data_IF_635918366007
#
_entry.id   IF_635918366007
#
_cell.length_a   1.000
_cell.length_b   1.000
_cell.length_c   1.000
_cell.angle_alpha   90.00
_cell.angle_beta   90.00
_cell.angle_gamma   90.00
#
_symmetry.space_group_name_H-M   'P 1'
#
loop_
_entity.id
_entity.type
_entity.pdbx_description
1 polymer ?
#
# COMPACT_ATOMS: atom_id res chain seq x y z
N UNK A 1 -13.64 -12.72 -6.30
CA UNK A 1 -14.86 -12.80 -5.55
C UNK A 1 -14.69 -12.32 -3.84
N UNK A 2 -15.52 -10.91 -4.01
CA UNK A 2 -15.76 -10.19 -3.06
C UNK A 2 -16.85 -9.71 -3.30
N UNK A 3 -17.85 -10.42 -2.27
CA UNK A 3 -19.40 -9.73 -2.46
C UNK A 3 -19.77 -8.29 -1.49
N UNK A 4 -20.90 -7.77 -1.60
CA UNK A 4 -21.28 -6.44 -1.20
C UNK A 4 -22.01 -6.26 0.07
N UNK A 5 -22.07 -4.98 0.26
CA UNK A 5 -22.04 -4.32 1.92
C UNK A 5 -23.29 -3.24 1.99
N UNK A 6 -23.49 -3.32 3.15
CA UNK A 6 -24.99 -2.65 3.81
C UNK A 6 -24.62 -1.92 5.15
N UNK A 7 -24.76 -0.71 5.60
CA UNK A 7 -24.10 0.02 6.58
C UNK A 7 -25.59 0.01 7.38
N UNK A 8 -26.08 0.28 8.40
CA UNK A 8 -27.15 0.51 9.42
C UNK A 8 -27.45 1.44 10.21
N UNK A 9 -28.49 1.89 10.64
CA UNK A 9 -28.94 2.70 11.52
C UNK A 9 -28.57 3.41 13.14
N UNK A 10 -28.69 4.32 13.97
CA UNK A 10 -27.81 4.70 14.70
C UNK A 10 -28.12 4.86 16.28
N UNK A 11 -29.06 4.26 16.68
CA UNK A 11 -29.85 5.15 17.88
C UNK A 11 -29.27 4.75 19.77
N UNK A 12 -27.69 5.63 19.93
CA UNK A 12 -27.31 5.14 21.31
C UNK A 12 -26.85 6.65 21.62
N UNK A 13 -27.08 7.63 22.62
CA UNK A 13 -27.20 8.45 23.48
C UNK A 13 -25.72 9.05 24.13
N UNK A 14 -25.23 10.01 24.03
CA UNK A 14 -23.76 11.02 24.28
C UNK A 14 -23.74 11.84 25.10
N UNK A 15 -23.28 11.37 26.44
CA UNK A 15 -23.23 12.62 27.15
C UNK A 15 -21.90 12.40 27.69
N UNK A 16 -20.57 12.98 27.53
CA UNK A 16 -19.85 14.04 27.65
C UNK A 16 -18.90 14.54 26.51
N UNK A 17 -19.10 15.86 25.72
CA UNK A 17 -18.30 16.41 24.82
C UNK A 17 -17.52 17.83 24.89
N UNK A 18 -17.53 18.01 26.19
CA UNK A 18 -17.28 19.67 26.04
C UNK A 18 -15.85 20.10 25.89
N UNK A 19 -14.81 19.22 25.68
CA UNK A 19 -13.55 19.57 25.43
C UNK A 19 -12.85 17.87 25.09
N UNK A 20 -13.05 17.35 23.97
CA UNK A 20 -12.65 16.21 22.76
C UNK A 20 -13.47 16.78 21.66
N UNK A 21 -11.98 17.40 20.49
CA UNK A 21 -12.55 16.75 19.55
C UNK A 21 -11.13 16.61 18.87
N UNK A 22 -10.78 15.04 18.56
CA UNK A 22 -11.36 14.62 17.41
C UNK A 22 -12.49 13.89 17.91
N UNK A 23 -13.31 12.85 16.97
CA UNK A 23 -14.92 12.55 17.02
C UNK A 23 -14.38 11.13 17.91
N UNK A 24 -15.21 10.81 18.84
CA UNK A 24 -15.25 9.53 19.28
C UNK A 24 -16.38 8.57 18.28
N UNK A 25 -16.10 7.36 18.35
CA UNK A 25 -16.83 6.34 17.24
C UNK A 25 -18.36 6.41 17.99
N UNK A 26 -18.96 5.76 17.07
CA UNK A 26 -20.82 5.45 17.68
C UNK A 26 -20.35 4.15 18.25
N UNK A 27 -21.07 3.82 19.23
CA UNK A 27 -21.72 2.53 19.69
C UNK A 27 -22.74 2.03 18.29
N UNK A 28 -22.29 0.76 18.14
CA UNK A 28 -23.89 0.14 17.24
C UNK A 28 -24.25 -0.97 18.06
N UNK A 29 -25.69 -1.12 17.48
CA UNK A 29 -26.32 -2.26 17.53
C UNK A 29 -26.60 -3.45 17.05
N UNK A 30 -27.35 -4.62 17.94
CA UNK A 30 -27.32 -5.82 16.79
C UNK A 30 -27.91 -6.17 15.95
N UNK A 31 -28.52 -5.13 15.49
CA UNK A 31 -29.30 -5.16 13.87
C UNK A 31 -28.35 -4.45 12.89
N UNK A 32 -27.36 -3.51 13.32
CA UNK A 32 -26.37 -2.79 12.62
C UNK A 32 -24.97 -4.30 11.92
N UNK A 33 -24.96 -5.09 13.01
CA UNK A 33 -23.65 -6.33 13.15
C UNK A 33 -23.97 -7.39 12.19
N UNK A 34 -24.89 -7.64 11.94
CA UNK A 34 -25.66 -8.57 11.01
C UNK A 34 -24.76 -8.04 9.22
N UNK A 35 -23.97 -9.51 8.66
CA UNK A 35 -24.38 -9.58 7.20
C UNK A 35 -25.48 -9.75 6.45
N UNK A 36 -26.55 -8.59 6.87
CA UNK A 36 -28.03 -8.69 6.40
C UNK A 36 -27.98 -8.30 4.80
N UNK A 37 -27.23 -8.99 3.86
CA UNK A 37 -26.91 -9.91 2.33
C UNK A 37 -28.55 -10.23 2.15
N UNK A 38 -28.79 -10.53 0.99
CA UNK A 38 -29.77 -11.48 0.23
C UNK A 38 -28.85 -12.51 -0.28
N UNK A 39 -27.88 -12.03 -0.70
CA UNK A 39 -26.50 -13.47 -0.73
C UNK A 39 -25.91 -14.39 0.10
N UNK A 40 -26.05 -15.53 0.08
CA UNK A 40 -25.25 -16.14 0.66
C UNK A 40 -23.90 -16.25 0.34
N UNK A 41 -23.22 -15.86 -0.03
CA UNK A 41 -22.14 -15.68 -0.41
C UNK A 41 -21.40 -14.48 -0.31
N UNK A 42 -19.97 -14.69 0.45
CA UNK A 42 -18.95 -13.29 0.21
C UNK A 42 -17.44 -13.60 0.11
N UNK A 43 -17.12 -13.42 -0.86
CA UNK A 43 -15.91 -14.42 -1.55
C UNK A 43 -16.58 -15.80 -2.23
N UNK A 44 -16.19 -16.48 -2.73
CA UNK A 44 -16.65 -17.88 -2.95
C UNK A 44 -17.43 -18.32 -1.60
N UNK A 45 -16.76 -18.10 -0.45
CA UNK A 45 -17.34 -18.40 0.30
C UNK A 45 -18.61 -18.32 0.73
N UNK A 46 -19.64 -19.35 0.98
CA UNK A 46 -20.94 -19.05 1.17
C UNK A 46 -20.76 -18.36 2.91
N UNK A 47 -21.16 -17.37 3.66
CA UNK A 47 -21.51 -16.62 4.37
C UNK A 47 -22.59 -17.31 5.49
N UNK A 48 -22.58 -17.84 6.98
CA UNK A 48 -23.48 -18.64 7.77
C UNK A 48 -24.87 -17.69 7.95
N UNK A 49 -26.07 -18.64 8.16
CA UNK A 49 -27.09 -17.82 8.11
C UNK A 49 -27.20 -17.46 9.54
N UNK A 50 -26.19 -17.87 10.47
CA UNK A 50 -26.48 -17.18 12.02
C UNK A 50 -25.90 -15.88 11.84
N UNK A 51 -24.86 -15.43 10.85
CA UNK A 51 -24.83 -13.97 10.57
C UNK A 51 -25.48 -12.92 9.87
N UNK A 52 -26.93 -13.62 9.52
CA UNK A 52 -27.61 -12.94 9.05
C UNK A 52 -28.58 -12.75 10.09
N UNK A 53 -28.75 -13.62 10.48
CA UNK A 53 -29.83 -13.72 11.55
C UNK A 53 -29.18 -13.27 12.97
N UNK A 54 -28.21 -12.88 13.51
CA UNK A 54 -27.97 -12.43 14.31
C UNK A 54 -26.29 -11.15 14.36
N UNK A 55 -26.27 -10.51 15.10
CA UNK A 55 -25.15 -9.40 14.79
C UNK A 55 -23.95 -10.11 15.49
N UNK A 56 -23.02 -8.96 14.90
CA UNK A 56 -21.56 -9.55 15.14
C UNK A 56 -21.12 -7.95 15.42
N UNK A 57 -20.93 -7.99 16.66
CA UNK A 57 -20.15 -6.23 16.98
C UNK A 57 -18.75 -6.20 15.94
N UNK A 58 -18.35 -4.89 15.09
CA UNK A 58 -17.69 -5.17 14.03
C UNK A 58 -17.60 -3.63 13.22
N UNK A 59 -16.52 -3.67 12.35
CA UNK A 59 -16.73 -2.20 11.73
C UNK A 59 -15.70 -2.62 10.09
N UNK A 60 -15.24 -3.25 9.72
CA UNK A 60 -15.22 -4.12 8.79
C UNK A 60 -15.37 -5.50 8.78
N UNK A 61 -15.92 -6.11 8.11
CA UNK A 61 -15.42 -7.47 7.72
C UNK A 61 -14.70 -7.50 6.37
N UNK A 62 -13.53 -8.97 6.05
CA UNK A 62 -13.23 -9.20 4.96
C UNK A 62 -13.78 -10.55 4.78
N UNK A 63 -13.95 -11.10 3.20
CA UNK A 63 -14.54 -11.89 2.70
C UNK A 63 -13.82 -12.11 1.40
N UNK A 64 -12.71 -13.17 0.66
CA UNK A 64 -12.19 -13.03 -0.16
C UNK A 64 -12.20 -14.63 -1.27
N UNK A 65 -12.00 -14.32 -2.56
CA UNK A 65 -11.67 -15.43 -3.52
C UNK A 65 -9.83 -15.39 -3.68
N UNK A 66 -9.51 -16.38 -4.21
CA UNK A 66 -8.59 -16.84 -5.16
C UNK A 66 -9.08 -18.04 -6.15
N UNK A 67 -9.39 -17.68 -7.69
CA UNK A 67 -9.81 -18.49 -8.21
C UNK A 67 -8.81 -19.63 -8.74
N UNK A 68 -8.67 -20.48 -8.65
CA UNK A 68 -7.75 -21.75 -8.62
C UNK A 68 -7.14 -21.24 -10.61
N UNK A 69 -5.96 -20.50 -10.66
CA UNK A 69 -5.45 -21.37 -12.10
C UNK A 69 -4.14 -21.26 -11.78
N UNK A 70 -3.36 -22.45 -12.44
CA UNK A 70 -1.75 -22.19 -11.84
C UNK A 70 -0.93 -21.92 -13.19
N UNK A 71 -1.92 -20.62 -13.86
CA UNK A 71 -0.98 -19.97 -14.36
C UNK A 71 -0.94 -18.36 -13.85
N UNK A 72 -1.15 -18.33 -12.27
CA UNK A 72 -1.39 -17.31 -11.32
C UNK A 72 -0.14 -16.69 -10.52
N UNK A 73 0.78 -15.91 -11.63
CA UNK A 73 1.93 -14.86 -10.68
C UNK A 73 1.19 -13.96 -9.53
N UNK A 74 -0.05 -13.66 -9.64
CA UNK A 74 -0.73 -12.74 -9.28
C UNK A 74 -1.38 -11.31 -9.64
N UNK A 75 -2.21 -10.35 -9.25
CA UNK A 75 -2.17 -8.96 -9.64
C UNK A 75 -3.16 -8.95 -8.62
N UNK A 76 -2.87 -8.53 -7.39
CA UNK A 76 -3.84 -9.11 -6.11
C UNK A 76 -5.33 -9.68 -6.12
N UNK A 77 -5.21 -10.20 -4.81
CA UNK A 77 -7.00 -10.38 -4.49
C UNK A 77 -7.53 -10.49 -3.47
N UNK A 78 -7.49 -9.30 -3.00
CA UNK A 78 -8.40 -8.66 -1.42
C UNK A 78 -8.95 -7.59 -1.72
N UNK A 79 -10.75 -8.37 -0.67
CA UNK A 79 -11.24 -6.24 -0.24
C UNK A 79 -12.14 -7.19 0.87
N UNK A 80 -12.91 -5.58 1.42
CA UNK A 80 -13.85 -5.49 1.98
C UNK A 80 -15.11 -6.23 1.10
N UNK A 81 -16.04 -7.13 1.95
CA UNK A 81 -17.65 -6.99 1.53
C UNK A 81 -18.57 -6.54 2.54
N UNK A 82 -19.34 -5.90 4.59
CA UNK A 82 -19.76 -4.79 5.42
C UNK A 82 -19.00 -3.78 6.26
N UNK A 83 -19.39 -2.72 6.25
CA UNK A 83 -18.75 -1.77 7.57
C UNK A 83 -19.93 -1.35 8.12
N UNK A 84 -19.43 -0.99 9.39
CA UNK A 84 -20.48 -0.52 10.64
C UNK A 84 -19.68 0.76 11.22
N UNK A 85 -20.70 1.36 12.04
CA UNK A 85 -20.72 3.02 11.87
C UNK A 85 -19.45 3.40 12.53
N UNK A 86 -18.19 3.94 12.41
CA UNK A 86 -17.28 4.42 13.09
C UNK A 86 -15.95 4.44 13.72
N UNK A 87 -16.18 2.79 13.81
CA UNK A 87 -14.54 2.10 14.09
C UNK A 87 -13.98 1.43 12.92
N UNK A 88 -14.18 1.99 12.18
CA UNK A 88 -13.12 1.63 11.00
C UNK A 88 -12.08 1.21 10.63
N UNK A 89 -11.70 0.16 9.85
CA UNK A 89 -10.33 -0.09 8.95
C UNK A 89 -9.07 0.57 8.72
N UNK A 90 -8.04 0.04 8.69
CA UNK A 90 -6.94 0.23 7.71
C UNK A 90 -7.77 -0.23 6.06
N UNK A 91 -8.03 0.73 4.98
CA UNK A 91 -9.38 0.56 3.82
C UNK A 91 -7.55 -0.02 3.04
N UNK A 92 -6.04 1.04 3.63
CA UNK A 92 -5.16 0.53 2.96
C UNK A 92 -5.02 -0.83 2.01
N UNK A 93 -4.89 -1.70 2.77
CA UNK A 93 -4.69 -3.72 2.11
C UNK A 93 -5.62 -3.37 1.14
N UNK A 94 -7.38 -3.23 1.11
CA UNK A 94 -7.77 -2.87 -0.32
C UNK A 94 -7.44 -2.40 -1.28
N UNK A 95 -7.08 -1.03 -1.03
CA UNK A 95 -6.65 -0.38 -1.86
C UNK A 95 -5.23 -0.20 -2.63
N UNK A 96 -4.38 -1.03 -2.08
CA UNK A 96 -2.94 -1.72 -2.82
C UNK A 96 -3.96 -3.04 -3.35
N UNK A 97 -4.47 -3.75 -2.88
CA UNK A 97 -5.01 -5.08 -3.93
C UNK A 97 -5.78 -4.85 -5.24
N UNK A 98 -6.61 -3.50 -5.08
CA UNK A 98 -7.30 -2.84 -5.60
C UNK A 98 -6.15 -2.15 -6.79
N UNK A 99 -5.21 -1.89 -6.55
CA UNK A 99 -4.40 -1.15 -7.20
C UNK A 99 -3.24 -1.58 -8.03
N UNK A 100 -3.24 -3.19 -7.84
CA UNK A 100 -2.52 -4.04 -8.64
C UNK A 100 -3.61 -4.51 -9.89
N UNK A 101 -4.69 -4.85 -9.10
CA UNK A 101 -5.87 -4.35 -10.30
C UNK A 101 -5.73 -3.29 -11.43
N UNK A 102 -5.70 -2.02 -10.68
CA UNK A 102 -5.73 -1.05 -11.65
C UNK A 102 -4.31 -1.04 -12.90
N UNK A 103 -3.88 -1.93 -12.54
CA UNK A 103 -2.63 -1.92 -13.74
C UNK A 103 -1.44 -1.29 -13.19
N UNK A 104 -0.75 -1.47 -11.42
CA UNK A 104 0.63 -1.43 -11.36
C UNK A 104 0.90 -2.89 -10.94
N UNK A 105 1.53 -3.83 -11.79
CA UNK A 105 2.04 -5.20 -11.30
C UNK A 105 3.10 -5.61 -12.71
N UNK A 106 4.09 -6.58 -12.60
CA UNK A 106 4.98 -6.85 -13.10
C UNK A 106 4.35 -7.34 -14.71
N UNK A 107 3.23 -7.77 -14.76
CA UNK A 107 2.71 -8.28 -15.88
C UNK A 107 1.82 -7.11 -16.62
N UNK A 108 1.44 -6.13 -15.91
CA UNK A 108 0.55 -4.98 -16.40
C UNK A 108 1.69 -3.86 -17.24
N UNK A 109 2.70 -3.56 -16.50
CA UNK A 109 3.60 -2.55 -16.54
C UNK A 109 4.04 -3.11 -18.27
N UNK A 110 4.68 -4.40 -19.03
CA UNK A 110 4.67 -3.88 -20.26
C UNK A 110 3.33 -3.88 -21.53
N UNK A 111 2.06 -3.68 -21.06
CA UNK A 111 0.56 -3.12 -21.31
C UNK A 111 0.63 -1.82 -21.39
N UNK A 112 1.16 -1.06 -20.69
CA UNK A 112 0.89 0.57 -20.58
C UNK A 112 1.83 1.30 -21.87
N UNK A 113 0.72 2.38 -22.05
CA UNK A 113 0.34 3.55 -22.94
C UNK A 113 0.60 4.10 -23.12
N UNK A 114 1.45 4.90 -24.27
CA UNK A 114 1.42 6.44 -23.93
C UNK A 114 0.18 7.25 -24.70
N UNK A 115 0.78 8.68 -24.66
CA UNK A 115 -1.15 9.40 -25.37
C UNK A 115 -1.08 9.65 -26.44
N UNK A 116 -0.34 9.18 -27.31
CA UNK A 116 -0.47 8.60 -28.38
C UNK A 116 -1.29 7.38 -28.63
N UNK A 117 -1.70 6.44 -27.46
CA UNK A 117 -1.86 5.09 -27.57
C UNK A 117 -0.42 4.01 -27.87
N UNK A 118 0.82 4.83 -28.24
CA UNK A 118 1.69 3.20 -28.46
C UNK A 118 1.93 2.73 -27.25
N UNK A 119 2.62 1.86 -27.36
CA UNK A 119 3.06 0.71 -26.10
C UNK A 119 4.87 0.89 -26.04
N UNK A 120 5.28 1.29 -24.70
CA UNK A 120 6.04 1.78 -24.20
C UNK A 120 7.26 1.43 -24.86
N UNK A 121 8.20 1.34 -25.75
CA UNK A 121 9.49 0.13 -26.18
C UNK A 121 9.99 -0.54 -24.95
N UNK A 122 10.55 0.24 -23.62
CA UNK A 122 10.88 -0.65 -22.78
C UNK A 122 10.63 0.48 -21.65
N UNK A 123 9.74 0.29 -20.71
CA UNK A 123 9.54 0.81 -20.20
C UNK A 123 10.10 0.81 -18.75
N UNK A 124 11.16 -0.38 -18.56
CA UNK A 124 11.35 -0.87 -17.26
C UNK A 124 12.89 -0.58 -18.01
N UNK A 125 14.03 -1.25 -17.03
CA UNK A 125 15.13 -2.02 -17.27
C UNK A 125 16.14 -2.69 -16.01
N UNK A 126 16.75 -3.73 -16.29
CA UNK A 126 17.57 -4.14 -15.12
C UNK A 126 18.94 -3.27 -14.78
N UNK A 127 19.04 -3.17 -13.71
CA UNK A 127 20.65 -2.92 -13.49
C UNK A 127 20.83 -3.57 -11.82
N UNK A 128 21.62 -3.77 -11.52
CA UNK A 128 23.05 -4.22 -9.92
C UNK A 128 22.08 -2.99 -8.96
N UNK A 129 21.23 -3.21 -7.78
CA UNK A 129 21.15 -2.45 -6.89
C UNK A 129 21.51 -3.39 -5.40
N UNK A 130 23.08 -2.69 -5.15
CA UNK A 130 23.35 -2.89 -3.90
C UNK A 130 23.92 -4.68 -3.43
N UNK A 131 23.67 -5.12 -4.79
CA UNK A 131 24.80 -6.66 -4.96
C UNK A 131 23.55 -7.25 -5.67
N UNK A 132 22.22 -6.93 -5.65
CA UNK A 132 21.04 -7.51 -6.31
C UNK A 132 20.58 -7.33 -8.08
N UNK A 133 20.14 -8.12 -8.99
CA UNK A 133 19.35 -7.86 -10.15
C UNK A 133 17.98 -7.13 -9.69
N UNK A 134 17.78 -5.98 -10.02
CA UNK A 134 16.83 -5.26 -10.18
C UNK A 134 15.92 -4.52 -10.71
N UNK A 135 14.68 -4.97 -11.24
CA UNK A 135 14.04 -4.36 -12.12
C UNK A 135 13.40 -2.52 -11.76
N UNK A 136 14.28 -1.91 -13.01
CA UNK A 136 13.89 -0.46 -12.34
C UNK A 136 12.93 0.36 -13.50
N UNK A 137 11.54 0.96 -12.67
CA UNK A 137 10.48 1.71 -13.34
C UNK A 137 11.03 2.86 -14.18
N UNK A 138 10.68 3.83 -15.63
CA UNK A 138 11.55 4.18 -15.91
C UNK A 138 10.34 5.49 -17.11
N UNK A 139 9.36 4.67 -16.50
CA UNK A 139 8.27 6.14 -17.97
C UNK A 139 8.21 7.46 -16.86
N UNK A 140 7.59 7.97 -17.96
CA UNK A 140 7.81 9.73 -18.24
C UNK A 140 7.31 10.11 -16.69
N UNK A 141 6.36 10.19 -16.32
CA UNK A 141 5.39 10.81 -14.91
C UNK A 141 6.20 10.21 -13.54
N UNK A 142 6.45 9.21 -13.66
CA UNK A 142 7.41 8.78 -12.38
C UNK A 142 8.47 8.71 -12.25
N UNK A 143 9.12 8.74 -13.50
CA UNK A 143 11.23 9.36 -13.48
C UNK A 143 10.94 10.93 -13.52
N UNK A 144 10.27 11.77 -14.01
CA UNK A 144 10.05 12.99 -13.45
C UNK A 144 9.99 13.73 -12.06
N UNK A 145 8.52 12.70 -11.42
CA UNK A 145 8.37 12.60 -10.03
C UNK A 145 9.45 12.19 -8.93
N UNK A 146 10.14 11.35 -9.39
CA UNK A 146 11.11 10.82 -8.85
C UNK A 146 12.11 11.52 -8.58
N UNK A 147 12.72 12.25 -9.89
CA UNK A 147 13.83 13.00 -9.79
C UNK A 147 13.87 14.23 -9.35
N UNK A 148 12.68 14.62 -8.96
CA UNK A 148 12.07 16.04 -8.08
C UNK A 148 12.14 15.45 -6.70
N UNK A 149 11.47 14.74 -6.20
CA UNK A 149 11.06 14.04 -5.11
C UNK A 149 12.24 14.20 -4.53
N UNK A 150 13.58 12.59 -4.73
CA UNK A 150 14.58 12.40 -4.21
C UNK A 150 15.86 13.76 -4.89
N UNK A 151 15.65 14.53 -4.84
CA UNK A 151 16.04 15.53 -5.79
C UNK A 151 17.66 14.90 -6.56
N UNK A 152 17.40 14.09 -7.32
CA UNK A 152 18.32 13.56 -7.97
C UNK A 152 18.18 13.68 -9.53
N UNK A 153 18.75 14.76 -10.41
CA UNK A 153 18.35 15.18 -11.78
C UNK A 153 18.62 13.91 -12.67
N UNK A 154 19.80 13.44 -12.73
CA UNK A 154 20.41 12.33 -13.18
C UNK A 154 20.33 10.72 -13.14
N UNK A 155 19.27 10.61 -12.18
CA UNK A 155 18.07 9.15 -11.64
C UNK A 155 18.01 8.33 -13.10
N UNK A 156 18.19 7.52 -13.23
CA UNK A 156 17.58 6.53 -14.77
C UNK A 156 16.35 5.73 -14.41
N UNK A 157 15.61 5.35 -13.38
CA UNK A 157 14.52 4.54 -12.81
C UNK A 157 14.51 4.57 -11.74
N UNK A 158 13.03 4.34 -10.97
CA UNK A 158 12.73 3.53 -9.51
C UNK A 158 12.95 1.99 -9.53
N UNK A 159 13.51 2.30 -8.43
CA UNK A 159 13.28 0.29 -8.59
C UNK A 159 12.23 -0.19 -8.02
N UNK A 160 11.77 -1.43 -8.59
CA UNK A 160 10.82 -2.14 -7.91
C UNK A 160 11.28 -2.84 -7.12
N UNK A 161 10.56 -3.66 -6.15
CA UNK A 161 11.04 -4.74 -5.00
C UNK A 161 11.39 -5.70 -5.99
N UNK A 162 12.26 -6.13 -4.96
CA UNK A 162 13.37 -7.25 -6.14
C UNK A 162 13.69 -8.37 -5.02
N UNK A 163 13.04 -8.44 -3.46
CA UNK A 163 12.70 -9.13 -2.60
C UNK A 163 11.71 -10.07 -2.70
N UNK A 164 11.40 -10.77 -1.51
CA UNK A 164 10.07 -11.56 -1.54
C UNK A 164 9.68 -12.09 -2.41
N UNK A 165 10.17 -12.97 -3.21
CA UNK A 165 9.70 -13.64 -4.73
C UNK A 165 8.35 -13.60 -5.14
N UNK A 166 8.31 -14.97 -5.74
CA UNK A 166 6.18 -14.37 -6.32
C UNK A 166 5.46 -14.27 -5.43
N UNK A 167 5.37 -13.13 -5.53
CA UNK A 167 4.85 -12.06 -3.93
C UNK A 167 4.96 -10.93 -4.44
N UNK A 168 6.02 -10.09 -4.78
CA UNK A 168 6.61 -8.87 -4.20
C UNK A 168 7.19 -8.37 -5.33
N UNK A 169 8.16 -9.45 -5.93
CA UNK A 169 9.24 -8.79 -6.90
C UNK A 169 8.47 -7.92 -7.95
N UNK A 170 9.21 -6.79 -8.60
CA UNK A 170 8.75 -6.24 -10.01
C UNK A 170 7.27 -6.04 -10.06
N UNK A 171 6.49 -6.25 -8.58
CA UNK A 171 5.09 -5.18 -9.14
C UNK A 171 4.56 -4.03 -7.73
N UNK A 172 5.68 -3.94 -7.07
CA UNK A 172 5.42 -2.97 -6.24
C UNK A 172 7.42 -1.76 -6.17
N UNK A 173 6.83 -0.74 -5.13
CA UNK A 173 8.04 0.13 -4.49
C UNK A 173 8.69 -0.56 -3.57
N UNK A 174 9.96 -0.49 -4.01
CA UNK A 174 11.26 -1.16 -3.13
C UNK A 174 11.18 -0.66 -1.89
N UNK A 175 10.97 -0.98 -0.83
CA UNK A 175 10.77 -0.83 0.79
C UNK A 175 11.89 0.01 1.14
N UNK A 176 13.31 -0.06 0.99
CA UNK A 176 14.41 0.37 1.48
C UNK A 176 14.81 1.89 0.35
N UNK A 177 13.72 2.61 -0.49
CA UNK A 177 13.98 3.62 -1.09
C UNK A 177 12.70 4.36 -1.27
N UNK A 178 11.41 4.13 -1.13
CA UNK A 178 10.60 4.51 -0.59
C UNK A 178 9.82 3.69 0.17
N UNK A 179 9.54 4.33 1.52
CA UNK A 179 8.76 3.79 2.59
C UNK A 179 8.19 4.13 3.09
N UNK A 180 6.60 3.73 3.74
CA UNK A 180 5.52 4.41 4.22
C UNK A 180 4.35 4.45 2.91
N UNK A 181 4.65 3.49 1.78
CA UNK A 181 3.97 3.71 0.50
C UNK A 181 3.29 2.65 0.30
N UNK A 182 1.51 3.05 -0.03
CA UNK A 182 0.64 2.30 0.29
C UNK A 182 1.02 0.76 -0.83
N UNK A 183 1.77 1.10 -2.07
CA UNK A 183 2.37 -0.03 -2.48
C UNK A 183 3.44 -0.43 -2.44
N UNK A 184 4.29 -0.37 -1.29
CA UNK A 184 5.17 -0.95 -0.79
C UNK A 184 4.64 -2.65 -0.96
N UNK A 185 5.72 -3.45 -0.69
CA UNK A 185 5.38 -4.91 -0.65
C UNK A 185 4.94 -5.25 1.06
N UNK A 186 5.90 -4.58 2.34
CA UNK A 186 5.13 -4.11 3.37
C UNK A 186 4.70 -3.02 3.57
N UNK A 187 3.32 -3.10 3.67
CA UNK A 187 3.04 -1.60 4.41
C UNK A 187 2.89 -1.22 5.30
N UNK A 188 2.86 -0.38 5.87
CA UNK A 188 3.50 0.04 7.21
C UNK A 188 2.13 -0.01 7.96
N UNK A 189 1.97 -0.31 9.29
CA UNK A 189 0.79 -0.81 10.05
C UNK A 189 0.56 0.46 10.60
N UNK A 190 0.67 1.71 11.10
CA UNK A 190 0.12 2.75 11.10
C UNK A 190 0.49 3.58 10.21
N UNK A 191 0.18 3.64 9.32
CA UNK A 191 0.43 4.85 8.12
C UNK A 191 0.88 4.66 6.86
N UNK A 192 0.49 4.08 5.58
CA UNK A 192 0.70 4.04 4.47
C UNK A 192 -0.08 5.01 3.77
N UNK A 193 0.54 5.44 3.09
CA UNK A 193 0.57 7.09 1.96
C UNK A 193 0.43 6.98 0.25
N UNK A 194 -0.99 6.87 -0.19
CA UNK A 194 -0.89 6.85 -1.70
C UNK A 194 -0.23 8.47 -1.88
N UNK A 195 0.85 7.97 -2.35
CA UNK A 195 2.22 8.89 -2.75
C UNK A 195 1.93 9.41 -4.25
N UNK A 196 2.96 10.32 -4.79
CA UNK A 196 2.82 10.84 -6.07
C UNK A 196 3.47 10.08 -6.78
N UNK A 197 4.59 8.85 -6.31
CA UNK A 197 5.02 7.44 -7.15
C UNK A 197 3.50 6.54 -7.44
N UNK A 198 3.03 6.24 -6.94
CA UNK A 198 1.87 5.47 -6.90
C UNK A 198 0.87 6.33 -7.98
N UNK A 199 0.83 7.71 -7.85
CA UNK A 199 -0.12 8.64 -8.78
C UNK A 199 0.36 8.88 -9.92
N UNK A 200 1.75 8.78 -10.23
CA UNK A 200 2.55 8.75 -11.24
C UNK A 200 2.58 7.74 -12.18
N UNK A 201 2.91 6.43 -11.22
CA UNK A 201 2.76 5.05 -12.30
C UNK A 201 1.48 5.23 -13.02
N UNK A 202 0.10 5.60 -11.68
CA UNK A 202 -1.15 5.11 -12.62
C UNK A 202 -1.26 6.02 -13.89
N UNK A 203 -0.96 7.55 -14.12
CA UNK A 203 -0.65 8.18 -15.07
C UNK A 203 0.12 7.71 -16.20
N UNK A 204 1.25 6.61 -15.65
CA UNK A 204 2.44 6.02 -16.55
C UNK A 204 1.15 5.05 -17.52
N UNK A 205 0.34 4.45 -16.80
CA UNK A 205 -0.20 3.27 -17.13
C UNK A 205 -0.99 3.49 -18.73
N UNK A 206 -1.42 4.80 -19.10
CA UNK A 206 -2.29 5.23 -20.29
C UNK A 206 -3.75 4.81 -20.31
N UNK A 207 -3.85 3.76 -19.06
CA UNK A 207 -5.46 3.57 -18.97
C UNK A 207 -6.71 4.63 -18.14
N UNK A 208 -6.09 5.49 -17.73
CA UNK A 208 -6.68 6.54 -17.11
C UNK A 208 -6.84 7.75 -17.86
N UNK A 209 -7.62 8.86 -17.74
CA UNK A 209 -7.89 9.85 -18.82
C UNK A 209 -6.94 11.00 -17.70
N UNK A 210 -7.16 11.21 -16.19
CA UNK A 210 -6.82 11.87 -15.69
C UNK A 210 -6.89 11.33 -14.41
N UNK A 211 -5.48 11.05 -13.28
CA UNK A 211 -5.50 10.72 -12.30
C UNK A 211 -4.77 12.47 -11.27
N UNK A 212 -5.63 12.76 -10.33
CA UNK A 212 -5.56 13.82 -9.60
C UNK A 212 -4.27 14.47 -8.81
N UNK A 213 -3.56 15.28 -8.75
CA UNK A 213 -2.95 15.86 -7.89
C UNK A 213 -3.35 15.91 -6.40
N UNK A 214 -4.49 16.10 -6.13
CA UNK A 214 -5.08 16.58 -5.03
C UNK A 214 -5.58 15.13 -4.26
N UNK A 215 -5.05 14.08 -4.83
CA UNK A 215 -4.97 12.51 -4.47
C UNK A 215 -3.24 12.91 -3.67
N UNK A 216 -2.60 13.02 -3.95
CA UNK A 216 -1.53 12.63 -3.94
C UNK A 216 -1.10 12.99 -2.52
N UNK A 217 -0.70 11.88 -1.49
CA UNK A 217 -0.68 12.27 0.45
C UNK A 217 0.98 13.02 0.00
N UNK A 218 1.26 13.46 1.06
CA UNK A 218 2.86 14.27 1.72
C UNK A 218 3.54 13.50 1.70
N UNK A 219 4.44 12.50 1.77
CA UNK A 219 5.14 11.51 2.13
C UNK A 219 6.63 12.07 2.39
N UNK A 220 7.53 12.03 3.60
CA UNK A 220 8.45 12.70 3.44
C UNK A 220 10.00 11.94 3.33
N UNK A 221 9.49 10.09 3.49
CA UNK A 221 10.70 9.31 3.42
C UNK A 221 11.72 9.62 2.01
N UNK A 222 13.00 9.63 2.55
CA UNK A 222 13.90 9.71 1.10
C UNK A 222 13.67 11.08 0.34
N UNK A 223 12.88 12.08 0.67
CA UNK A 223 12.68 13.23 -0.06
C UNK A 223 13.87 14.69 0.42
N UNK A 224 14.44 14.94 -0.77
CA UNK A 224 15.63 15.41 -1.02
C UNK A 224 16.63 14.46 -0.69
N UNK A 225 16.78 13.26 -0.59
CA UNK A 225 17.61 12.41 -0.62
C UNK A 225 19.02 12.72 -0.97
N UNK A 226 18.84 12.86 -2.29
CA UNK A 226 20.06 12.71 -3.23
C UNK A 226 19.87 11.11 -3.93
N UNK A 227 20.99 11.04 -4.73
CA UNK A 227 21.00 9.72 -5.81
C UNK A 227 21.98 8.44 -5.10
N UNK A 228 21.75 8.86 -3.89
CA UNK A 228 22.64 7.78 -2.99
C UNK A 228 22.00 7.70 -2.04
N UNK A 229 20.70 7.58 -2.17
CA UNK A 229 19.60 7.02 -1.28
C UNK A 229 19.19 6.00 -2.06
N UNK A 230 18.73 6.32 -3.51
CA UNK A 230 18.14 5.36 -4.56
C UNK A 230 19.01 4.35 -5.00
N UNK A 231 20.37 4.81 -5.21
CA UNK A 231 21.25 3.68 -5.84
C UNK A 231 22.47 3.40 -5.36
N UNK A 232 22.81 4.27 -4.18
CA UNK A 232 23.80 4.09 -3.27
C UNK A 232 24.06 3.08 -2.16
N UNK A 233 24.59 2.79 -1.15
CA UNK A 233 25.17 2.50 -0.04
C UNK A 233 23.76 3.47 1.14
N UNK A 234 23.84 2.82 2.45
CA UNK A 234 23.04 2.76 3.10
C UNK A 234 24.15 3.64 4.17
N UNK A 235 22.84 4.70 4.62
CA UNK A 235 23.94 5.51 5.20
C UNK A 235 23.22 5.75 6.95
N UNK A 236 23.66 4.95 7.85
CA UNK A 236 23.22 5.01 9.29
C UNK A 236 23.29 6.45 9.97
N UNK A 237 23.47 7.49 9.45
CA UNK A 237 23.28 9.30 10.04
C UNK A 237 22.19 9.49 9.76
N UNK A 238 21.20 8.71 8.87
CA UNK A 238 19.85 9.81 8.36
C UNK A 238 18.94 8.70 9.10
N UNK A 239 17.83 9.12 9.33
CA UNK A 239 16.53 8.73 10.06
C UNK A 239 15.75 8.05 9.17
N UNK A 240 15.99 7.67 7.48
CA UNK A 240 15.69 6.70 6.98
C UNK A 240 16.09 5.39 6.96
N UNK A 241 16.83 5.24 7.83
CA UNK A 241 17.67 3.64 8.02
C UNK A 241 18.53 3.44 9.26
N UNK A 242 18.95 2.45 9.65
CA UNK A 242 19.43 1.85 10.77
C UNK A 242 20.23 0.97 11.55
N UNK A 243 20.29 0.57 12.52
CA UNK A 243 21.79 -0.04 12.95
C UNK A 243 20.67 -1.15 13.86
N UNK A 244 20.52 -2.88 13.50
CA UNK A 244 19.86 -3.53 14.26
C UNK A 244 20.81 -3.72 15.81
N UNK A 245 21.59 -3.39 16.31
CA UNK A 245 22.57 -4.04 17.15
C UNK A 245 22.51 -3.03 17.71
N UNK A 246 22.90 -1.93 17.72
CA UNK A 246 22.24 -0.81 18.11
C UNK A 246 21.59 0.33 19.01
N UNK A 247 20.49 0.27 17.71
CA UNK A 247 19.18 1.50 18.13
C UNK A 247 17.87 0.32 17.98
N UNK A 248 17.40 0.50 19.75
CA UNK A 248 15.81 -0.15 20.33
C UNK A 248 15.22 1.00 20.88
N UNK A 249 13.86 0.61 20.93
CA UNK A 249 12.44 0.69 21.04
C UNK A 249 13.05 2.66 20.35
N UNK A 250 12.77 3.08 19.12
CA UNK A 250 12.65 4.23 18.45
C UNK A 250 11.55 5.01 18.10
N UNK A 251 11.26 5.55 17.72
CA UNK A 251 9.72 6.35 16.42
C UNK A 251 9.93 5.91 15.42
N UNK A 252 9.06 5.53 15.06
CA UNK A 252 9.08 5.45 13.19
C UNK A 252 9.66 6.76 12.49
N UNK A 253 10.47 6.95 11.12
CA UNK A 253 10.78 7.58 10.19
C UNK A 253 9.56 8.80 10.66
N UNK A 254 8.21 9.01 10.46
CA UNK A 254 7.36 9.80 10.96
C UNK A 254 6.93 10.20 12.17
N UNK A 255 7.36 10.20 13.04
CA UNK A 255 6.68 9.69 14.70
C UNK A 255 5.62 9.69 14.75
N UNK A 256 4.87 9.17 14.42
CA UNK A 256 3.75 8.47 14.33
C UNK A 256 3.38 7.19 16.25
N UNK A 257 4.16 6.40 15.71
CA UNK A 257 4.64 5.59 17.00
C UNK A 257 6.23 4.92 16.99
N UNK A 258 6.05 4.08 17.84
CA UNK A 258 7.35 3.52 18.28
C UNK A 258 7.60 1.98 17.22
N UNK A 259 8.66 2.00 16.85
CA UNK A 259 9.39 1.55 15.96
C UNK A 259 10.18 0.30 16.33
N UNK A 260 10.23 -0.54 15.39
CA UNK A 260 11.99 -1.52 15.43
C UNK A 260 12.77 -1.77 14.51
N UNK A 261 14.27 -1.49 14.93
CA UNK A 261 15.59 -1.52 13.69
C UNK A 261 15.56 -3.28 13.56
N UNK A 262 14.76 -3.89 12.25
CA UNK A 262 14.50 -5.06 11.88
C UNK A 262 15.37 -5.22 10.86
N UNK A 263 15.95 -5.85 10.41
CA UNK A 263 16.25 -6.63 9.14
C UNK A 263 15.24 -7.62 8.40
N UNK A 264 14.03 -6.99 7.76
CA UNK A 264 12.77 -7.75 7.03
C UNK A 264 12.91 -8.29 6.06
N UNK A 265 12.04 -9.08 5.07
CA UNK A 265 12.32 -9.58 4.25
C UNK A 265 12.82 -9.19 2.76
N UNK A 266 12.13 -7.89 2.97
CA UNK A 266 12.77 -6.61 1.99
C UNK A 266 13.37 -5.73 2.15
N UNK A 267 14.70 -6.23 3.01
CA UNK A 267 15.83 -5.47 3.46
C UNK A 267 16.86 -6.15 2.68
N UNK A 268 17.42 -5.23 1.83
CA UNK A 268 19.00 -5.95 1.65
C UNK A 268 20.11 -5.81 2.79
N UNK A 269 21.33 -6.60 2.86
CA UNK A 269 22.08 -6.96 3.28
C UNK A 269 22.54 -5.39 3.81
N UNK A 270 22.59 -4.88 5.21
CA UNK A 270 22.80 -3.71 6.05
C UNK A 270 21.90 -2.55 5.53
N UNK A 271 20.92 -2.74 4.70
CA UNK A 271 19.99 -1.82 4.29
C UNK A 271 18.69 -2.12 5.12
N UNK A 272 18.68 -1.95 6.60
CA UNK A 272 17.55 -1.97 7.60
C UNK A 272 16.89 -0.74 7.71
N UNK A 273 15.64 -0.40 7.54
CA UNK A 273 14.88 0.59 7.74
C UNK A 273 14.11 0.33 8.88
N UNK A 274 13.34 1.19 10.18
CA UNK A 274 12.68 1.31 11.15
C UNK A 274 11.46 0.57 10.34
N UNK A 275 10.98 -0.08 11.47
CA UNK A 275 9.28 -0.49 10.84
C UNK A 275 8.53 -0.34 12.11
N UNK A 276 6.90 -0.28 11.85
CA UNK A 276 6.07 0.08 12.97
C UNK A 276 5.81 -0.74 13.63
N UNK A 277 5.98 -0.82 14.74
CA UNK A 277 5.33 -2.39 16.05
C UNK A 277 3.63 -2.59 15.76
N UNK A 278 3.32 -3.52 15.74
CA UNK A 278 1.67 -4.10 15.20
C UNK A 278 1.34 -4.02 16.69
#
# INVERSE_FOLDING_TARGET
MVQPYKVISPDDDHTDLRNLKPKKSLPKSEQQMRFNSSLDKCGEVTVPQNDRDKGKDSDLHIYAQYLNNDQLSFVAYAANCQFVYKVGPSHEIVIHEMTHVLGFSQHSIPLWIQSDKSSYAEPTFRQILRGIDTLFLKTPHVLQFARKYFNCPTLAGVPLENLGGLGSENSHWKNTVINSEYMNSYQQPLQSYFSGFTANALRDTGFYEEIKESMEEEMFYGKGAGCQHVTGQCDSNRNEFCIPSVEKDFCDFSHIGASNCIAGQFNESNFVVLMDNK
#
